data_IF_222712516826
#
_entry.id   IF_222712516826
#
_cell.length_a   1.000
_cell.length_b   1.000
_cell.length_c   1.000
_cell.angle_alpha   90.00
_cell.angle_beta   90.00
_cell.angle_gamma   90.00
#
_symmetry.space_group_name_H-M   'P 1'
#
loop_
_entity.id
_entity.type
_entity.pdbx_description
1 polymer ?
#
# COMPACT_ATOMS: atom_id res chain seq x y z
N UNK A 1 5.18 1.23 2.33
CA UNK A 1 3.74 0.92 2.22
C UNK A 1 3.02 1.79 1.86
N UNK A 2 2.14 1.51 1.08
CA UNK A 2 1.30 2.43 0.25
C UNK A 2 0.25 3.21 1.17
N UNK A 3 -0.66 2.89 2.45
CA UNK A 3 -0.80 3.56 3.53
C UNK A 3 -0.03 4.72 3.38
N UNK A 4 1.39 4.86 3.57
CA UNK A 4 2.15 5.88 4.34
C UNK A 4 2.18 6.73 2.81
N UNK A 5 2.02 6.52 1.42
CA UNK A 5 1.52 7.22 0.07
C UNK A 5 0.15 7.76 -0.26
N UNK A 6 -0.40 7.05 0.45
CA UNK A 6 -2.09 7.70 0.21
C UNK A 6 -2.41 8.64 1.48
N UNK A 7 -1.12 8.60 2.16
CA UNK A 7 -1.79 9.66 3.37
C UNK A 7 -2.32 9.26 4.70
N UNK A 8 -2.68 10.32 5.16
CA UNK A 8 -3.70 10.06 6.63
C UNK A 8 -5.46 9.62 6.18
N UNK A 9 -5.89 9.37 7.35
CA UNK A 9 -7.65 8.70 6.67
C UNK A 9 -7.69 7.87 4.91
N UNK A 10 -7.11 6.82 4.95
CA UNK A 10 -7.84 5.66 3.89
C UNK A 10 -8.81 4.76 3.98
N UNK A 11 -9.63 4.70 3.33
CA UNK A 11 -10.70 3.54 3.68
C UNK A 11 -9.83 2.42 3.53
N UNK A 12 -10.34 0.94 4.90
CA UNK A 12 -10.18 -0.15 4.42
C UNK A 12 -10.56 -0.65 3.04
N UNK A 13 -11.14 -0.62 2.29
CA UNK A 13 -11.72 -0.38 0.48
C UNK A 13 -10.96 0.53 -0.32
N UNK A 14 -10.20 0.80 -0.03
CA UNK A 14 -9.70 1.84 -1.06
C UNK A 14 -8.19 1.19 -0.72
N UNK A 15 -7.83 0.63 0.44
CA UNK A 15 -6.64 0.10 0.75
C UNK A 15 -6.21 -1.21 -0.07
N UNK A 16 -8.15 -1.90 0.15
CA UNK A 16 -8.14 -2.87 -0.64
C UNK A 16 -7.41 -3.20 -2.40
N UNK A 17 -8.51 -2.26 -2.60
CA UNK A 17 -8.52 -1.85 -4.32
C UNK A 17 -7.17 -1.28 -4.89
N UNK A 18 -6.42 -0.46 -3.47
CA UNK A 18 -4.61 -0.19 -4.16
C UNK A 18 -4.08 -1.22 -4.44
N UNK A 19 -4.06 -2.23 -3.14
CA UNK A 19 -2.82 -3.60 -3.04
C UNK A 19 -3.64 -4.74 -3.82
N UNK A 20 -4.95 -4.58 -4.16
CA UNK A 20 -5.85 -5.49 -5.13
C UNK A 20 -6.01 -6.91 -3.97
N UNK A 21 -5.85 -6.47 -2.83
CA UNK A 21 -5.95 -7.81 -1.89
C UNK A 21 -7.30 -7.80 -1.64
N UNK A 22 -8.07 -8.51 -1.16
CA UNK A 22 -9.03 -9.27 -0.84
C UNK A 22 -9.29 -8.35 0.70
N UNK A 23 -10.71 -8.23 1.30
CA UNK A 23 -11.48 -7.66 2.20
C UNK A 23 -11.01 -8.32 3.31
N UNK A 24 -11.02 -9.87 3.58
CA UNK A 24 -10.90 -10.33 4.40
C UNK A 24 -9.26 -10.96 5.03
N UNK A 25 -8.50 -11.03 4.15
CA UNK A 25 -7.02 -11.17 4.48
C UNK A 25 -6.57 -10.08 4.91
N UNK A 26 -6.97 -8.80 4.48
CA UNK A 26 -6.80 -7.21 4.81
C UNK A 26 -6.81 -7.15 6.29
N UNK A 27 -8.24 -7.11 6.69
CA UNK A 27 -8.53 -7.19 8.15
C UNK A 27 -7.93 -7.53 8.75
N UNK A 28 -7.26 -8.98 8.91
CA UNK A 28 -6.90 -9.97 9.84
C UNK A 28 -5.15 -9.36 10.12
N UNK A 29 -4.65 -8.30 8.42
CA UNK A 29 -2.92 -7.53 8.69
C UNK A 29 -3.37 -6.42 9.38
N UNK A 30 -4.83 -5.71 9.05
CA UNK A 30 -4.82 -4.57 9.96
C UNK A 30 -5.23 -4.62 11.65
N UNK A 31 -5.59 -5.82 11.82
CA UNK A 31 -6.08 -5.65 13.19
C UNK A 31 -4.85 -6.30 13.54
N UNK A 32 -3.80 -6.88 13.56
CA UNK A 32 -2.58 -7.14 13.73
C UNK A 32 -1.56 -6.49 14.13
N UNK A 33 -1.41 -4.98 12.73
CA UNK A 33 -0.79 -3.55 13.27
C UNK A 33 -1.66 -2.67 14.44
N UNK A 34 -3.09 -3.02 14.79
CA UNK A 34 -3.90 -2.53 15.42
C UNK A 34 -3.49 -2.96 16.58
N UNK A 35 -3.55 -3.86 17.12
CA UNK A 35 -3.07 -3.76 18.40
C UNK A 35 -1.65 -4.15 18.61
N UNK A 36 -0.58 -4.32 17.41
CA UNK A 36 0.56 -3.39 18.14
C UNK A 36 0.62 -1.78 18.44
N UNK A 37 -0.42 -1.27 18.01
CA UNK A 37 -0.13 -0.04 18.44
C UNK A 37 0.53 1.18 16.71
N UNK A 38 0.43 0.32 15.57
CA UNK A 38 1.19 1.04 14.50
C UNK A 38 -0.13 1.79 13.96
N UNK A 39 -1.46 1.66 13.96
CA UNK A 39 -2.46 1.96 13.60
C UNK A 39 -3.91 2.09 14.25
N UNK A 40 -4.58 3.29 14.02
CA UNK A 40 -5.69 3.44 14.57
C UNK A 40 -6.39 3.32 13.40
N UNK A 41 -8.14 2.74 13.67
CA UNK A 41 -9.01 3.37 13.28
C UNK A 41 -10.30 4.39 13.75
N UNK A 42 -10.66 4.99 13.51
CA UNK A 42 -11.92 5.94 13.33
C UNK A 42 -12.84 5.73 12.37
N UNK A 43 -14.22 5.78 12.76
CA UNK A 43 -15.70 6.16 11.59
C UNK A 43 -15.12 7.44 10.99
N UNK A 44 -15.29 7.27 9.76
CA UNK A 44 -15.65 8.68 9.07
C UNK A 44 -16.75 9.44 9.78
N UNK A 45 -16.51 10.77 9.86
CA UNK A 45 -17.86 11.93 10.26
C UNK A 45 -18.92 12.16 9.19
N UNK A 46 -18.21 11.75 8.03
CA UNK A 46 -19.22 11.83 6.74
C UNK A 46 -20.31 10.51 7.18
N UNK A 47 -19.79 9.16 6.99
CA UNK A 47 -20.55 7.90 7.15
C UNK A 47 -19.52 7.05 7.61
N UNK A 48 -20.41 6.60 8.70
CA UNK A 48 -20.09 5.95 10.24
C UNK A 48 -20.13 4.48 9.14
N UNK A 49 -20.25 4.32 8.09
CA UNK A 49 -19.99 2.82 7.68
C UNK A 49 -18.41 2.59 7.26
N UNK A 50 -17.83 3.72 6.77
CA UNK A 50 -16.79 4.25 6.66
C UNK A 50 -15.31 3.71 7.85
N UNK A 51 -14.95 3.26 7.64
CA UNK A 51 -13.82 2.56 8.70
C UNK A 51 -12.25 3.59 7.84
N UNK A 52 -12.12 4.58 8.82
CA UNK A 52 -10.09 5.25 8.64
C UNK A 52 -9.39 4.81 9.12
N UNK A 53 -8.43 4.60 8.10
CA UNK A 53 -7.09 4.31 8.34
C UNK A 53 -5.70 5.17 8.93
N UNK A 54 -5.51 5.61 10.46
CA UNK A 54 -4.75 6.39 10.45
C UNK A 54 -3.79 5.81 11.08
N UNK A 55 -2.11 5.90 10.87
CA UNK A 55 -0.86 5.59 11.12
C UNK A 55 -0.60 6.22 12.73
N UNK A 56 0.08 5.47 13.63
CA UNK A 56 0.37 6.37 14.85
C UNK A 56 1.75 6.73 14.95
N UNK A 57 1.97 7.65 16.08
CA UNK A 57 3.72 8.32 15.79
C UNK A 57 4.73 6.90 15.44
N UNK A 58 4.07 5.93 16.59
CA UNK A 58 4.93 4.73 16.71
C UNK A 58 4.92 3.78 15.05
N UNK A 59 3.86 3.99 14.67
CA UNK A 59 3.50 2.91 12.96
C UNK A 59 4.50 4.45 11.96
N UNK A 60 4.35 5.44 12.23
CA UNK A 60 5.24 6.06 11.14
C UNK A 60 6.94 5.99 11.58
N UNK A 61 7.03 6.08 12.65
CA UNK A 61 8.54 5.89 13.24
C UNK A 61 9.14 4.72 12.50
N UNK A 62 8.17 3.39 12.96
CA UNK A 62 8.75 2.54 12.32
C UNK A 62 8.82 1.99 10.84
N UNK A 63 7.67 2.76 9.75
CA UNK A 63 7.82 2.91 8.37
C UNK A 63 9.00 3.67 8.08
N UNK A 64 9.79 4.41 8.70
CA UNK A 64 10.56 5.70 8.25
C UNK A 64 11.61 4.14 8.20
N UNK A 65 12.09 3.95 9.58
CA UNK A 65 13.17 3.43 9.55
C UNK A 65 13.17 2.02 8.35
N UNK A 66 12.08 1.11 8.28
CA UNK A 66 12.03 0.69 7.13
C UNK A 66 12.29 1.15 5.67
N UNK A 67 11.69 2.13 5.50
CA UNK A 67 12.06 3.05 4.20
C UNK A 67 13.32 3.09 4.13
N UNK A 68 14.15 3.49 5.08
CA UNK A 68 15.90 3.45 4.97
C UNK A 68 16.31 2.44 5.02
N UNK A 69 15.87 1.33 5.36
CA UNK A 69 16.84 0.13 5.12
C UNK A 69 15.98 -0.44 3.54
N UNK A 70 14.83 -0.04 3.18
CA UNK A 70 14.48 -0.76 1.73
C UNK A 70 15.46 -0.20 0.49
N UNK A 71 15.43 1.21 0.97
CA UNK A 71 16.12 2.49 0.08
C UNK A 71 17.90 2.22 -0.43
N UNK A 72 18.33 1.41 0.80
CA UNK A 72 19.66 1.50 1.27
C UNK A 72 20.10 -0.13 0.19
N UNK A 73 18.92 -0.91 0.81
CA UNK A 73 18.98 -2.18 -0.26
C UNK A 73 18.95 -1.54 -1.74
N UNK A 74 17.56 -1.33 -1.57
CA UNK A 74 17.58 -0.83 -3.49
C UNK A 74 18.76 -0.14 -4.49
N UNK A 75 19.64 0.98 -3.54
CA UNK A 75 20.21 1.54 -3.87
C UNK A 75 21.45 0.43 -4.73
N UNK A 76 21.93 -0.72 -3.07
CA UNK A 76 23.01 -1.72 -3.56
C UNK A 76 22.46 -2.84 -4.75
N UNK A 77 21.46 -3.10 -4.45
CA UNK A 77 21.04 -3.70 -5.93
C UNK A 77 20.79 -3.61 -7.43
N UNK A 78 20.74 -2.10 -7.18
CA UNK A 78 20.30 -1.72 -8.50
C UNK A 78 21.19 -0.48 -8.76
N UNK A 79 22.56 -0.88 -8.16
CA UNK A 79 24.25 0.09 -8.66
C UNK A 79 24.79 -0.26 -9.92
N UNK A 80 24.46 -1.06 -10.19
CA UNK A 80 25.09 -1.71 -11.22
C UNK A 80 24.30 -2.12 -12.62
N UNK A 81 22.92 -1.40 -12.76
CA UNK A 81 22.40 -0.91 -13.69
C UNK A 81 22.10 0.21 -14.16
N UNK A 82 21.93 0.72 -15.06
CA UNK A 82 21.91 2.00 -15.61
C UNK A 82 20.47 2.32 -15.38
N UNK A 83 20.07 3.82 -15.10
CA UNK A 83 18.90 4.45 -14.67
C UNK A 83 17.88 4.58 -15.81
N UNK A 84 18.14 4.44 -17.02
CA UNK A 84 17.40 4.30 -18.07
C UNK A 84 16.85 3.36 -18.25
N UNK A 85 17.50 1.66 -17.81
CA UNK A 85 17.13 0.64 -17.66
C UNK A 85 15.64 0.64 -16.85
N UNK A 86 16.40 1.06 -15.31
CA UNK A 86 15.81 0.81 -14.45
C UNK A 86 13.73 1.37 -14.84
N UNK A 87 14.22 2.77 -15.38
CA UNK A 87 12.96 3.55 -15.56
C UNK A 87 12.19 2.40 -16.92
N UNK A 88 13.12 2.03 -18.08
CA UNK A 88 11.75 1.31 -18.95
C UNK A 88 11.32 -0.11 -18.19
N UNK A 89 12.35 -0.96 -17.20
CA UNK A 89 11.43 -1.89 -16.67
C UNK A 89 10.63 -1.26 -15.81
N UNK A 90 10.56 -0.45 -15.36
CA UNK A 90 9.67 -0.21 -14.31
C UNK A 90 8.30 0.49 -14.81
N UNK A 91 8.51 1.42 -16.10
CA UNK A 91 7.54 1.07 -17.13
C UNK A 91 6.67 0.28 -17.68
N UNK A 92 7.61 -0.85 -18.12
CA UNK A 92 7.16 -1.82 -18.62
C UNK A 92 6.28 -2.55 -17.46
N UNK A 93 6.73 -2.98 -16.48
CA UNK A 93 6.07 -3.02 -15.35
C UNK A 93 4.56 -2.81 -15.24
N UNK A 94 4.98 -1.14 -14.97
CA UNK A 94 3.39 -0.70 -14.87
C UNK A 94 2.60 -0.71 -16.05
N UNK A 95 2.76 -0.74 -17.08
CA UNK A 95 2.12 -1.40 -18.25
C UNK A 95 0.87 -2.54 -18.08
N UNK A 96 1.80 -3.59 -17.61
CA UNK A 96 1.38 -4.79 -17.06
C UNK A 96 0.34 -5.00 -16.13
N UNK A 97 1.21 -4.26 -15.10
CA UNK A 97 0.08 -4.40 -14.17
C UNK A 97 -1.01 -3.43 -13.91
N UNK A 98 -1.60 -2.52 -14.74
CA UNK A 98 -2.60 -2.09 -15.36
C UNK A 98 -3.45 -2.82 -16.35
N UNK A 99 -2.74 -3.27 -16.91
CA UNK A 99 -3.45 -4.60 -18.10
C UNK A 99 -4.01 -5.65 -17.36
N UNK A 100 -3.27 -5.81 -15.73
CA UNK A 100 -4.05 -7.13 -15.28
C UNK A 100 -5.23 -6.72 -14.41
N UNK A 101 -5.01 -5.25 -13.85
CA UNK A 101 -6.14 -4.66 -13.19
C UNK A 101 -7.49 -4.48 -14.10
N UNK A 102 -7.29 -4.00 -14.98
CA UNK A 102 -8.65 -3.55 -16.28
C UNK A 102 -9.26 -5.36 -16.55
N UNK A 103 -8.30 -6.00 -16.84
CA UNK A 103 -8.80 -7.80 -17.11
C UNK A 103 -9.56 -8.30 -15.87
N UNK A 104 -9.09 -7.78 -14.28
CA UNK A 104 -9.52 -8.43 -13.16
C UNK A 104 -10.94 -7.49 -13.29
N UNK A 105 -11.26 -6.35 -13.57
CA UNK A 105 -12.73 -5.67 -13.45
C UNK A 105 -13.27 -6.07 -14.62
N UNK A 106 -13.27 -6.43 -15.80
CA UNK A 106 -13.55 -7.12 -16.31
C UNK A 106 -14.60 -8.72 -16.70
N UNK A 107 -13.61 -9.64 -15.46
CA UNK A 107 -14.33 -10.36 -15.32
C UNK A 107 -15.51 -10.54 -13.62
N UNK A 108 -14.92 -9.35 -12.68
CA UNK A 108 -16.07 -8.78 -11.60
C UNK A 108 -16.93 -8.66 -12.46
N UNK A 109 -17.34 -8.27 -13.38
CA UNK A 109 -18.56 -8.04 -14.38
C UNK A 109 -19.47 -8.81 -14.85
N UNK A 110 -18.83 -10.17 -15.11
CA UNK A 110 -19.46 -11.30 -15.87
C UNK A 110 -19.93 -12.18 -14.65
#
# INVERSE_FOLDING_TARGET
MQLHQLGDNVSVSELAEVQGIELPPLMRTLSLLEKQGYLVRSTSPYDKRIRLLTLTAEGRAILEKLSCVIETYQERVTQTIPEADLATFSATLNQIACRLRNIREEDNKI
#
